data_IF_834508811619
#
_entry.id   IF_834508811619
#
_cell.length_a   1.000
_cell.length_b   1.000
_cell.length_c   1.000
_cell.angle_alpha   90.00
_cell.angle_beta   90.00
_cell.angle_gamma   90.00
#
_symmetry.space_group_name_H-M   'P 1'
#
loop_
_entity.id
_entity.type
_entity.pdbx_description
1 polymer ?
#
# COMPACT_ATOMS: atom_id res chain seq x y z
N UNK A 1 12.56 7.48 -14.45
CA UNK A 1 11.53 6.24 -14.03
C UNK A 1 12.28 5.48 -14.09
N UNK A 2 12.16 4.36 -13.01
CA UNK A 2 12.16 2.86 -13.22
C UNK A 2 11.47 2.19 -12.60
N UNK A 3 11.02 1.31 -14.10
CA UNK A 3 10.09 0.10 -14.16
C UNK A 3 10.68 -1.30 -14.20
N UNK A 4 9.97 -1.80 -12.53
CA UNK A 4 10.48 -3.60 -12.74
C UNK A 4 9.85 -4.38 -13.38
N UNK A 5 10.21 -5.21 -14.22
CA UNK A 5 9.26 -5.77 -15.18
C UNK A 5 9.18 -7.60 -14.63
N UNK A 6 8.25 -7.72 -13.85
CA UNK A 6 7.75 -8.92 -13.46
C UNK A 6 6.86 -9.89 -13.94
N UNK A 7 6.89 -11.37 -14.11
CA UNK A 7 5.91 -12.24 -14.87
C UNK A 7 5.57 -12.67 -13.54
N UNK A 8 4.39 -13.02 -13.58
CA UNK A 8 3.71 -13.71 -12.12
C UNK A 8 2.79 -14.86 -12.66
N UNK A 9 3.06 -16.32 -12.66
CA UNK A 9 2.04 -17.42 -13.02
C UNK A 9 1.01 -16.93 -12.16
N UNK A 10 -0.52 -16.75 -12.26
CA UNK A 10 -1.64 -17.08 -11.62
C UNK A 10 -2.45 -17.89 -12.15
N UNK A 11 -2.13 -18.08 -13.40
CA UNK A 11 -3.33 -19.14 -14.32
C UNK A 11 -4.35 -18.59 -15.03
N UNK A 12 -3.60 -17.14 -15.70
CA UNK A 12 -5.04 -16.03 -16.15
C UNK A 12 -5.26 -17.05 -17.31
N UNK A 13 -6.65 -16.82 -17.75
CA UNK A 13 -7.28 -16.97 -18.93
C UNK A 13 -6.44 -16.77 -20.65
N UNK A 14 -6.27 -15.02 -20.20
CA UNK A 14 -5.47 -14.86 -20.98
C UNK A 14 -4.47 -13.75 -20.51
N UNK A 15 -3.49 -13.97 -20.72
CA UNK A 15 -2.84 -12.71 -20.25
C UNK A 15 -2.24 -11.57 -20.43
N UNK A 16 -2.49 -11.01 -19.64
CA UNK A 16 -2.42 -9.04 -19.35
C UNK A 16 -1.34 -8.44 -18.64
N UNK A 17 -1.60 -7.01 -18.39
CA UNK A 17 -0.64 -6.51 -17.64
C UNK A 17 -1.00 -5.45 -16.70
N UNK A 18 -0.46 -4.93 -15.81
CA UNK A 18 -0.75 -3.56 -14.84
C UNK A 18 0.48 -3.14 -14.12
N UNK A 19 0.14 -1.86 -14.34
CA UNK A 19 0.64 -1.16 -13.36
C UNK A 19 1.04 -0.72 -12.18
N UNK A 20 1.76 -1.20 -11.17
CA UNK A 20 1.80 -1.53 -9.83
C UNK A 20 2.47 0.24 -9.13
N UNK A 21 1.80 1.05 -8.94
CA UNK A 21 2.40 2.41 -8.00
C UNK A 21 2.17 2.40 -6.82
N UNK A 22 2.66 2.63 -6.00
CA UNK A 22 2.87 2.89 -4.11
C UNK A 22 3.30 4.32 -3.94
N UNK A 23 3.26 5.08 -2.64
CA UNK A 23 3.87 5.68 -1.74
C UNK A 23 4.28 6.73 -3.18
N UNK A 24 3.40 7.85 -3.18
CA UNK A 24 3.05 8.94 -3.97
C UNK A 24 3.80 9.96 -3.03
N UNK A 25 3.12 9.71 -2.41
CA UNK A 25 3.70 10.73 -0.98
C UNK A 25 2.81 12.11 -1.55
N UNK A 26 1.61 12.32 -1.74
CA UNK A 26 1.53 14.04 -2.39
C UNK A 26 1.64 15.20 -1.50
N UNK A 27 1.71 15.92 -1.30
CA UNK A 27 1.81 16.95 0.13
C UNK A 27 1.47 18.27 -0.68
N UNK A 28 0.45 18.50 -0.80
CA UNK A 28 -0.68 19.78 -1.45
C UNK A 28 -1.03 20.08 -0.49
N UNK A 29 -1.50 21.06 0.08
CA UNK A 29 -2.29 22.38 0.82
C UNK A 29 -2.74 23.47 0.39
N UNK A 30 -3.70 24.33 0.58
CA UNK A 30 -4.01 25.24 0.18
C UNK A 30 -4.61 26.23 1.19
N UNK A 31 -5.79 27.38 0.74
CA UNK A 31 -6.09 28.21 1.65
C UNK A 31 -7.13 28.02 2.74
N UNK A 32 -7.99 26.74 2.17
CA UNK A 32 -9.01 25.77 3.41
C UNK A 32 -8.43 25.18 4.46
N UNK A 33 -7.08 25.04 4.39
CA UNK A 33 -5.92 24.35 5.06
C UNK A 33 -5.59 25.54 6.14
N UNK A 34 -5.38 24.64 7.74
CA UNK A 34 -4.88 25.75 8.21
C UNK A 34 -2.70 26.14 8.18
N UNK A 35 -2.79 27.01 8.77
CA UNK A 35 -0.96 27.56 8.25
C UNK A 35 -0.31 25.93 9.06
N UNK A 36 -0.64 25.53 9.96
CA UNK A 36 0.25 24.08 10.19
C UNK A 36 0.20 23.28 8.97
N UNK A 37 -0.89 23.04 8.39
CA UNK A 37 -0.86 22.08 7.04
C UNK A 37 -0.14 22.73 5.68
N UNK A 38 -0.12 23.73 5.96
CA UNK A 38 0.63 24.41 4.71
C UNK A 38 2.37 24.81 4.63
N UNK A 39 2.39 24.51 6.50
CA UNK A 39 3.58 24.35 6.83
C UNK A 39 4.43 22.75 6.18
N UNK A 40 3.30 22.35 7.01
CA UNK A 40 3.66 20.57 6.91
C UNK A 40 3.81 20.48 5.33
N UNK A 41 3.26 21.03 4.80
CA UNK A 41 3.17 20.54 3.16
C UNK A 41 4.42 20.64 2.48
N UNK A 42 5.16 22.09 2.86
CA UNK A 42 6.15 22.74 2.16
C UNK A 42 7.42 21.45 2.80
N UNK A 43 7.44 21.24 4.40
CA UNK A 43 8.26 20.67 5.02
C UNK A 43 8.44 19.12 4.54
N UNK A 44 7.32 18.37 4.36
CA UNK A 44 7.60 17.12 3.84
C UNK A 44 7.72 17.21 2.56
N UNK A 45 7.46 17.72 1.58
CA UNK A 45 7.80 18.15 -0.08
C UNK A 45 9.36 18.38 -0.20
N UNK A 46 9.59 18.72 0.93
CA UNK A 46 11.06 19.21 0.64
C UNK A 46 11.73 17.90 1.04
N UNK A 47 11.07 17.10 1.91
CA UNK A 47 11.94 16.47 2.51
C UNK A 47 11.85 14.94 1.58
N UNK A 48 11.03 14.74 1.06
CA UNK A 48 11.18 13.77 -0.44
C UNK A 48 11.84 13.94 -1.34
N UNK A 49 12.00 15.44 -1.71
CA UNK A 49 12.44 15.94 -2.57
C UNK A 49 13.83 16.60 -2.86
N UNK A 50 14.65 16.60 -1.80
CA UNK A 50 15.69 17.16 -1.96
C UNK A 50 15.19 18.81 -2.24
N UNK A 51 14.20 19.68 -1.76
CA UNK A 51 14.05 20.86 -2.23
C UNK A 51 13.13 21.18 -3.13
N UNK A 52 12.71 20.57 -3.77
CA UNK A 52 11.97 20.45 -4.64
C UNK A 52 10.76 20.13 -5.04
N UNK A 53 10.11 20.72 -4.11
CA UNK A 53 8.88 20.35 -4.36
C UNK A 53 7.75 20.04 -5.23
N UNK A 54 7.87 20.45 -6.14
CA UNK A 54 7.03 19.94 -8.02
C UNK A 54 7.03 18.78 -8.59
N UNK A 55 8.62 18.37 -8.00
CA UNK A 55 9.04 17.19 -8.37
C UNK A 55 7.86 15.92 -7.56
N UNK A 56 7.56 15.76 -6.88
CA UNK A 56 6.29 15.13 -6.50
C UNK A 56 5.04 14.53 -7.51
N UNK A 57 4.78 16.28 -8.00
CA UNK A 57 3.75 16.47 -9.01
C UNK A 57 4.52 15.37 -10.16
N UNK A 58 5.76 15.52 -10.98
CA UNK A 58 5.86 15.45 -12.06
C UNK A 58 6.13 14.17 -11.93
N UNK A 59 7.02 12.96 -10.85
CA UNK A 59 6.97 12.23 -10.59
C UNK A 59 5.64 10.78 -11.03
N UNK A 60 4.38 11.54 -10.55
CA UNK A 60 3.45 10.99 -10.20
C UNK A 60 2.66 10.68 -12.06
N UNK A 61 2.64 12.16 -13.02
CA UNK A 61 2.49 12.36 -13.75
C UNK A 61 3.21 11.74 -14.94
N UNK A 62 4.62 11.19 -14.67
CA UNK A 62 5.42 10.66 -15.53
C UNK A 62 5.09 9.62 -15.68
N UNK A 63 4.75 8.32 -14.42
CA UNK A 63 4.19 7.07 -13.92
C UNK A 63 2.68 7.16 -14.66
N UNK A 64 1.64 8.23 -14.31
CA UNK A 64 0.56 7.84 -15.27
C UNK A 64 0.76 8.39 -16.18
N UNK A 65 1.56 9.09 -17.10
CA UNK A 65 1.71 9.28 -18.58
C UNK A 65 2.16 7.98 -19.08
N UNK A 66 3.05 7.25 -18.63
CA UNK A 66 3.49 5.98 -19.32
C UNK A 66 2.50 4.88 -18.84
N UNK A 67 1.57 4.60 -17.87
CA UNK A 67 0.20 3.98 -18.00
C UNK A 67 -0.86 4.28 -18.93
N UNK A 68 -0.51 5.30 -19.43
CA UNK A 68 -1.73 5.76 -20.47
C UNK A 68 -1.52 5.63 -21.81
N UNK A 69 0.13 5.39 -21.69
CA UNK A 69 1.00 5.21 -23.46
C UNK A 69 0.98 4.09 -23.54
N UNK A 70 0.72 3.05 -22.64
CA UNK A 70 0.65 1.23 -22.84
C UNK A 70 -0.38 1.21 -22.62
N UNK A 71 -1.21 1.46 -21.70
CA UNK A 71 -2.76 1.59 -21.83
C UNK A 71 -2.73 0.41 -21.05
N UNK A 72 -2.04 0.56 -19.71
CA UNK A 72 -2.03 0.14 -18.66
C UNK A 72 -3.44 0.05 -17.61
N UNK A 73 -3.77 -1.08 -16.86
CA UNK A 73 -4.43 -0.29 -15.58
C UNK A 73 -3.85 -0.28 -14.40
N UNK A 74 -3.83 0.47 -13.22
CA UNK A 74 -3.33 0.43 -12.35
C UNK A 74 -3.87 0.18 -11.01
N UNK A 75 -3.05 -0.65 -10.42
CA UNK A 75 -2.60 -1.07 -8.91
C UNK A 75 -2.33 -0.30 -7.95
N UNK A 76 -2.80 0.09 -6.90
CA UNK A 76 -2.29 1.08 -5.78
C UNK A 76 -2.24 0.78 -4.59
N UNK A 77 -0.75 0.84 -4.55
CA UNK A 77 -1.06 0.52 -3.10
C UNK A 77 -0.63 0.80 -1.85
N UNK A 78 -1.66 2.37 -1.68
CA UNK A 78 -1.50 3.36 -0.48
C UNK A 78 -0.27 4.70 -0.74
N UNK A 79 -0.60 5.17 0.26
CA UNK A 79 0.09 6.15 0.71
C UNK A 79 0.34 7.35 -1.21
N UNK A 80 -0.79 7.38 -1.09
CA UNK A 80 -1.28 8.73 -2.57
C UNK A 80 -0.85 10.21 -2.14
N UNK A 81 -1.18 10.15 -0.87
CA UNK A 81 -1.51 11.18 -0.25
C UNK A 81 -0.65 11.33 1.14
N UNK A 82 0.14 12.19 1.44
CA UNK A 82 1.15 11.87 2.74
C UNK A 82 0.42 12.44 3.73
N UNK A 83 -0.39 13.04 4.11
CA UNK A 83 -1.54 13.27 4.92
C UNK A 83 -2.74 14.41 4.60
N UNK A 84 -4.11 14.05 5.23
CA UNK A 84 -5.26 14.63 4.77
C UNK A 84 -5.00 15.71 4.51
N UNK A 85 -5.70 16.76 3.26
CA UNK A 85 -6.13 17.99 2.93
C UNK A 85 -6.70 17.89 1.95
N UNK A 86 -7.87 19.27 1.79
CA UNK A 86 -8.62 19.63 0.37
C UNK A 86 -7.64 19.32 -0.72
N UNK A 87 -6.94 19.77 -0.70
CA UNK A 87 -6.03 19.79 -2.06
C UNK A 87 -5.60 18.87 -2.30
N UNK A 88 -5.15 17.90 -1.51
CA UNK A 88 -4.30 16.56 -1.88
C UNK A 88 -5.60 15.36 -2.02
N UNK A 89 -6.59 15.70 -1.56
CA UNK A 89 -7.79 14.93 -1.76
C UNK A 89 -8.28 15.41 -3.47
N UNK A 90 -8.97 16.52 -3.91
CA UNK A 90 -9.09 17.24 -5.00
C UNK A 90 -8.04 16.78 -6.00
N UNK A 91 -6.61 16.26 -5.92
CA UNK A 91 -6.09 16.11 -6.75
C UNK A 91 -5.82 14.94 -7.11
N UNK A 92 -5.87 14.08 -6.12
CA UNK A 92 -6.30 12.65 -6.36
C UNK A 92 -7.29 12.06 -6.77
N UNK A 93 -8.72 12.82 -6.51
CA UNK A 93 -9.82 12.53 -7.40
C UNK A 93 -9.63 13.41 -8.61
N UNK A 94 -9.02 14.00 -9.15
CA UNK A 94 -8.68 14.82 -10.72
C UNK A 94 -7.61 13.26 -11.65
N UNK A 95 -7.26 13.22 -10.61
CA UNK A 95 -5.91 12.29 -11.58
C UNK A 95 -6.47 10.87 -11.58
N UNK A 96 -7.19 9.93 -10.66
CA UNK A 96 -7.96 9.27 -10.72
C UNK A 96 -9.37 9.15 -12.00
N UNK A 97 -9.96 9.89 -12.09
CA UNK A 97 -10.95 10.66 -12.93
C UNK A 97 -10.44 9.55 -14.20
N UNK A 98 -11.46 8.69 -14.41
CA UNK A 98 -11.01 8.24 -16.46
C UNK A 98 -10.41 7.45 -15.96
N UNK A 99 -9.06 6.94 -15.43
CA UNK A 99 -8.39 6.14 -14.92
C UNK A 99 -9.02 4.54 -14.46
N UNK A 100 -8.56 3.16 -15.03
CA UNK A 100 -8.41 1.81 -14.82
C UNK A 100 -7.99 1.88 -13.64
N UNK A 101 -8.14 2.26 -12.22
CA UNK A 101 -7.37 1.97 -10.91
C UNK A 101 -8.23 0.97 -9.79
N UNK A 102 -7.28 -0.08 -9.43
CA UNK A 102 -7.49 -0.93 -8.22
C UNK A 102 -7.11 -0.55 -7.10
N UNK A 103 -7.19 0.16 -6.08
CA UNK A 103 -6.64 0.43 -4.86
C UNK A 103 -6.76 -0.52 -3.41
N UNK A 104 -5.66 0.30 -2.44
CA UNK A 104 -6.01 0.09 -0.78
C UNK A 104 -5.46 0.91 -0.56
N UNK A 105 -5.71 1.07 0.66
CA UNK A 105 -5.49 2.09 1.61
C UNK A 105 -3.96 2.29 1.67
N UNK A 106 -3.17 3.25 1.97
CA UNK A 106 -2.00 3.47 2.96
C UNK A 106 -2.67 3.98 4.09
N UNK A 107 -1.07 3.76 5.32
CA UNK A 107 -1.44 4.92 6.86
C UNK A 107 -1.41 5.73 5.99
N UNK A 108 -1.06 6.80 5.10
CA UNK A 108 -0.86 8.08 4.83
C UNK A 108 -2.46 8.74 4.30
N UNK A 109 -3.21 8.26 3.71
CA UNK A 109 -4.35 7.88 3.96
C UNK A 109 -5.12 8.54 4.95
N UNK A 110 -4.78 8.36 5.95
CA UNK A 110 -5.97 8.76 7.33
C UNK A 110 -4.76 9.63 8.16
N UNK A 111 -3.51 10.07 7.99
CA UNK A 111 -3.12 10.86 8.61
C UNK A 111 -3.35 12.42 8.72
N UNK A 112 -3.36 12.71 9.99
CA UNK A 112 -3.69 14.24 10.06
C UNK A 112 -2.75 15.45 9.92
N UNK A 113 -1.87 14.82 10.69
CA UNK A 113 0.10 15.73 11.11
C UNK A 113 0.66 14.45 11.23
N UNK A 114 1.74 14.41 10.00
CA UNK A 114 3.29 13.25 10.18
C UNK A 114 3.78 13.95 11.18
N UNK A 115 3.98 12.74 11.85
CA UNK A 115 4.95 13.20 12.85
C UNK A 115 4.20 13.38 14.26
N UNK A 116 3.22 13.73 14.18
CA UNK A 116 2.59 13.66 15.44
C UNK A 116 1.30 13.14 15.63
N UNK A 117 0.12 12.56 14.79
CA UNK A 117 -0.97 12.70 14.79
C UNK A 117 -1.17 11.39 13.45
N UNK A 118 0.20 10.70 13.11
CA UNK A 118 0.49 10.12 11.94
C UNK A 118 -0.87 8.30 11.95
N UNK A 119 -1.09 7.88 13.23
CA UNK A 119 -2.13 6.37 13.20
C UNK A 119 -2.82 7.06 14.67
N UNK A 120 -3.70 7.79 14.72
CA UNK A 120 -4.85 8.13 15.42
C UNK A 120 -5.98 7.41 14.83
N UNK A 121 -6.53 6.31 15.35
CA UNK A 121 -7.62 5.42 15.19
C UNK A 121 -9.08 6.04 14.95
N UNK A 122 -9.42 7.37 15.76
CA UNK A 122 -10.22 8.45 15.80
C UNK A 122 -10.05 9.38 14.79
N UNK A 123 -8.71 9.50 14.47
CA UNK A 123 -8.83 10.73 13.43
C UNK A 123 -9.18 9.49 11.82
N UNK A 124 -9.06 8.47 11.85
CA UNK A 124 -9.02 7.42 10.85
C UNK A 124 -10.60 7.40 10.43
N UNK A 125 -11.17 6.80 11.55
CA UNK A 125 -12.91 7.05 11.69
C UNK A 125 -13.99 8.22 10.98
N UNK A 126 -13.39 9.77 11.79
CA UNK A 126 -13.41 10.65 11.51
C UNK A 126 -13.53 11.15 9.91
N UNK A 127 -12.13 10.27 9.35
CA UNK A 127 -11.87 11.22 7.79
C UNK A 127 -12.28 10.24 6.83
N UNK A 128 -12.45 9.21 7.05
CA UNK A 128 -12.34 8.03 6.46
C UNK A 128 -13.68 8.03 5.18
N UNK A 129 -15.00 8.38 5.52
CA UNK A 129 -15.99 8.54 4.39
C UNK A 129 -15.47 9.84 3.37
N UNK A 130 -14.36 10.78 4.39
CA UNK A 130 -14.12 11.80 3.37
C UNK A 130 -12.98 11.43 2.54
N UNK A 131 -11.97 10.48 3.09
CA UNK A 131 -10.79 10.41 2.08
C UNK A 131 -11.29 9.28 1.06
N UNK A 132 -12.60 8.80 1.73
CA UNK A 132 -12.75 7.54 0.53
C UNK A 132 -13.56 8.09 -0.69
N UNK A 133 -14.06 9.17 -0.54
CA UNK A 133 -14.66 10.22 -1.61
C UNK A 133 -13.81 10.70 -2.61
N UNK A 134 -12.61 10.30 -2.18
CA UNK A 134 -11.28 11.17 -3.26
C UNK A 134 -10.72 9.94 -4.22
N UNK A 135 -11.21 8.52 -4.06
CA UNK A 135 -10.64 7.14 -4.09
C UNK A 135 -11.47 6.59 -5.16
N UNK A 136 -11.00 5.69 -5.87
CA UNK A 136 -11.61 5.02 -6.80
C UNK A 136 -12.04 3.59 -5.90
N UNK A 137 -13.82 3.19 -5.78
CA UNK A 137 -13.61 1.93 -5.16
C UNK A 137 -13.58 1.67 -3.58
N UNK A 138 -13.91 0.79 -2.86
CA UNK A 138 -13.62 0.59 -1.55
C UNK A 138 -12.56 -0.37 -1.29
N UNK A 139 -11.70 0.97 -0.64
CA UNK A 139 -10.21 0.65 -0.34
C UNK A 139 -10.03 0.54 1.23
N UNK A 140 -10.94 0.15 2.03
CA UNK A 140 -11.53 -0.90 3.22
C UNK A 140 -11.40 -2.00 2.94
N UNK A 141 -12.50 -2.68 2.12
CA UNK A 141 -12.24 -4.29 1.09
C UNK A 141 -12.78 -4.41 -0.08
N UNK A 142 -12.28 -4.63 -1.07
CA UNK A 142 -12.92 -4.78 -2.16
C UNK A 142 -12.54 -5.81 -3.02
N UNK A 143 -13.03 -6.07 -3.98
CA UNK A 143 -12.65 -7.42 -5.09
C UNK A 143 -13.09 -7.10 -6.58
N UNK A 144 -12.38 -7.49 -7.66
CA UNK A 144 -12.12 -7.54 -8.46
C UNK A 144 -11.85 -8.35 -9.37
N UNK A 145 -12.75 -9.06 -10.77
CA UNK A 145 -12.72 -10.12 -11.69
C UNK A 145 -11.78 -9.55 -12.75
N UNK A 146 -10.36 -10.03 -13.01
CA UNK A 146 -10.00 -9.62 -14.47
C UNK A 146 -9.08 -11.26 -14.69
N UNK A 147 -9.68 -11.59 -16.41
CA UNK A 147 -9.23 -12.69 -16.69
C UNK A 147 -9.29 -13.98 -16.02
N UNK A 148 -10.09 -13.87 -15.20
CA UNK A 148 -10.27 -15.32 -14.51
C UNK A 148 -9.43 -15.58 -13.29
N UNK A 149 -8.91 -14.26 -12.63
CA UNK A 149 -8.15 -13.62 -11.57
C UNK A 149 -8.37 -13.08 -10.39
N UNK A 150 -9.09 -13.14 -9.48
CA UNK A 150 -9.86 -12.22 -8.38
C UNK A 150 -8.52 -11.53 -8.00
N UNK A 151 -8.45 -10.06 -7.97
CA UNK A 151 -7.43 -9.44 -7.21
C UNK A 151 -8.45 -9.06 -5.61
N UNK A 152 -7.88 -8.98 -4.27
CA UNK A 152 -8.67 -8.72 -2.90
C UNK A 152 -7.82 -7.73 -2.57
N UNK A 153 -8.29 -6.20 -2.24
CA UNK A 153 -7.41 -5.10 -1.69
C UNK A 153 -8.23 -5.24 -0.22
N UNK A 154 -7.58 -5.16 0.99
CA UNK A 154 -7.53 -4.92 1.96
C UNK A 154 -6.82 -4.65 2.68
N UNK A 155 -7.66 -3.26 3.57
CA UNK A 155 -7.15 -2.12 4.46
C UNK A 155 -6.54 -2.84 5.70
N UNK A 156 -4.97 -2.73 5.15
CA UNK A 156 -4.14 -3.44 6.92
C UNK A 156 -3.44 -2.20 7.54
N UNK A 157 -3.95 -1.36 7.53
CA UNK A 157 -3.08 -0.09 7.73
C UNK A 157 -3.49 -0.19 9.63
N UNK A 158 -2.33 0.41 9.79
CA UNK A 158 -1.97 0.42 11.67
C UNK A 158 -1.24 -1.21 11.95
N UNK A 159 -1.36 -2.17 11.39
CA UNK A 159 -0.90 -3.39 11.09
C UNK A 159 -1.82 -4.07 11.49
N UNK A 160 -3.01 -3.90 11.62
CA UNK A 160 -3.96 -5.13 11.82
C UNK A 160 -4.80 -4.90 10.57
N UNK A 161 -6.21 -6.13 10.77
CA UNK A 161 -7.31 -6.37 10.29
C UNK A 161 -8.69 -6.62 10.69
N UNK A 162 -9.47 -6.15 10.56
CA UNK A 162 -10.64 -6.15 11.67
C UNK A 162 -11.31 -7.75 11.24
N UNK A 163 -11.85 -8.53 12.30
CA UNK A 163 -12.59 -9.95 12.23
C UNK A 163 -13.41 -9.80 11.04
N UNK A 164 -14.22 -8.57 10.39
CA UNK A 164 -14.93 -8.56 9.43
C UNK A 164 -13.94 -8.85 8.05
N UNK A 165 -12.95 -8.17 8.03
CA UNK A 165 -12.09 -8.12 6.78
C UNK A 165 -11.53 -9.57 6.60
N UNK A 166 -11.23 -10.17 8.26
CA UNK A 166 -10.79 -11.99 8.04
C UNK A 166 -11.67 -12.60 7.40
N UNK A 167 -13.26 -12.84 7.77
CA UNK A 167 -14.02 -13.09 7.17
C UNK A 167 -14.65 -12.58 5.89
N UNK A 168 -14.76 -12.05 5.35
CA UNK A 168 -14.61 -11.44 3.80
C UNK A 168 -13.69 -12.01 3.07
N UNK A 169 -12.20 -12.22 3.58
CA UNK A 169 -10.98 -12.74 3.16
C UNK A 169 -11.66 -14.09 2.54
N UNK A 170 -11.55 -14.54 3.66
CA UNK A 170 -12.18 -16.00 3.84
C UNK A 170 -12.89 -16.57 3.00
N UNK A 171 -14.29 -15.65 3.12
CA UNK A 171 -15.44 -16.04 1.86
C UNK A 171 -14.81 -15.44 0.98
N UNK A 172 -14.26 -14.37 0.25
CA UNK A 172 -13.73 -14.19 -1.08
C UNK A 172 -12.72 -14.96 -2.06
N UNK A 173 -11.69 -15.89 -0.59
CA UNK A 173 -10.63 -17.19 -1.74
C UNK A 173 -11.68 -18.75 -1.21
N UNK A 174 -12.79 -18.88 -0.82
CA UNK A 174 -13.62 -19.86 -0.53
C UNK A 174 -13.79 -20.79 -1.96
N UNK A 175 -13.86 -20.11 -3.04
CA UNK A 175 -14.34 -20.64 -3.84
C UNK A 175 -12.63 -21.57 -4.74
N UNK A 176 -11.83 -21.21 -4.73
CA UNK A 176 -10.75 -21.49 -4.98
C UNK A 176 -10.31 -20.85 -6.27
N UNK A 177 -11.03 -19.74 -6.73
CA UNK A 177 -10.27 -18.77 -8.11
C UNK A 177 -9.14 -18.54 -7.56
N UNK A 178 -8.05 -18.40 -8.49
CA UNK A 178 -6.69 -17.84 -8.34
C UNK A 178 -7.07 -16.64 -7.82
N UNK A 179 -6.31 -16.05 -6.76
CA UNK A 179 -6.68 -14.56 -6.40
C UNK A 179 -5.29 -14.03 -5.86
N UNK A 180 -5.12 -12.65 -6.05
CA UNK A 180 -4.34 -11.82 -5.96
C UNK A 180 -4.56 -10.71 -4.73
N UNK A 181 -3.78 -10.54 -3.57
CA UNK A 181 -3.73 -9.94 -2.64
C UNK A 181 -3.35 -8.56 -2.47
N UNK A 182 -3.69 -7.33 -2.56
CA UNK A 182 -3.34 -5.92 -2.39
C UNK A 182 -3.63 -5.71 -1.19
N UNK A 183 -2.36 -4.80 -1.07
CA UNK A 183 -2.39 -4.07 0.89
C UNK A 183 -1.58 -3.06 0.77
N UNK A 184 -1.11 -1.83 1.98
CA UNK A 184 -0.56 -1.20 1.87
C UNK A 184 0.78 -2.11 2.74
N UNK A 185 0.99 -2.22 4.28
CA UNK A 185 1.88 -2.84 4.58
C UNK A 185 2.21 -4.46 4.16
N UNK A 186 3.40 -4.43 3.77
CA UNK A 186 3.74 -6.17 3.50
C UNK A 186 3.36 -6.93 4.81
N UNK A 187 3.48 -8.60 4.40
CA UNK A 187 2.94 -9.46 4.98
C UNK A 187 4.27 -9.58 5.35
N UNK A 188 4.83 -10.25 7.10
CA UNK A 188 5.40 -10.79 7.36
C UNK A 188 5.85 -12.32 6.39
N UNK A 189 7.37 -12.60 6.22
CA UNK A 189 8.12 -13.89 6.33
C UNK A 189 9.07 -13.62 6.22
N UNK A 190 9.85 -14.34 7.06
CA UNK A 190 11.22 -14.41 7.33
C UNK A 190 12.55 -14.16 6.10
N UNK A 191 12.23 -14.31 4.86
CA UNK A 191 12.94 -13.86 3.64
C UNK A 191 12.59 -12.39 3.74
N UNK A 192 11.51 -11.71 3.52
CA UNK A 192 11.04 -10.27 3.43
C UNK A 192 12.07 -9.56 4.72
N UNK A 193 11.32 -9.68 6.00
CA UNK A 193 12.21 -9.34 7.57
C UNK A 193 13.81 -9.75 7.73
N UNK A 194 14.37 -10.62 7.08
CA UNK A 194 16.16 -10.68 6.49
C UNK A 194 16.45 -9.68 5.76
N UNK A 195 15.96 -9.15 4.77
CA UNK A 195 16.09 -8.25 3.59
C UNK A 195 15.67 -6.85 4.46
N UNK A 196 14.77 -6.34 4.84
CA UNK A 196 14.02 -5.29 5.55
C UNK A 196 14.95 -4.87 6.33
N UNK A 197 15.48 -5.53 7.36
CA UNK A 197 16.67 -5.53 8.38
C UNK A 197 18.08 -5.25 8.57
N UNK A 198 18.52 -6.19 7.21
CA UNK A 198 19.90 -6.20 6.28
C UNK A 198 20.50 -4.76 7.02
N UNK A 199 21.60 -4.70 7.70
CA UNK A 199 22.13 -3.57 7.84
C UNK A 199 21.94 -2.89 8.92
N UNK A 200 20.60 -2.89 9.32
CA UNK A 200 19.78 -1.95 9.66
C UNK A 200 20.17 -1.96 11.60
N UNK A 201 19.94 -1.19 12.49
CA UNK A 201 20.45 -1.24 13.95
C UNK A 201 18.91 -2.20 14.40
N UNK A 202 19.81 -2.83 15.04
CA UNK A 202 18.17 -3.87 15.78
C UNK A 202 16.82 -3.22 16.86
N UNK A 203 17.18 -1.62 16.36
CA UNK A 203 15.44 -1.13 17.29
C UNK A 203 14.90 -0.17 16.28
N UNK A 204 15.24 -0.78 14.99
CA UNK A 204 14.90 0.16 13.76
C UNK A 204 13.63 -1.14 13.37
N UNK A 205 12.50 -0.64 13.54
CA UNK A 205 11.97 -1.33 12.96
C UNK A 205 11.48 -1.59 11.51
N UNK A 206 10.84 -3.27 11.47
CA UNK A 206 10.73 -3.97 9.96
C UNK A 206 9.57 -2.82 9.21
N UNK A 207 8.87 -2.90 9.71
CA UNK A 207 7.34 -2.49 9.04
C UNK A 207 6.67 -3.65 8.20
N UNK A 208 5.89 -4.79 8.79
CA UNK A 208 5.48 -5.93 8.32
C UNK A 208 4.60 -6.52 9.26
N UNK A 209 3.36 -6.68 8.46
CA UNK A 209 2.33 -6.53 9.29
C UNK A 209 1.85 -8.46 9.44
N UNK A 210 2.23 -8.53 10.69
CA UNK A 210 2.28 -9.72 11.20
C UNK A 210 3.48 -9.88 12.07
N UNK A 211 4.05 -9.30 12.14
CA UNK A 211 5.73 -9.67 12.39
C UNK A 211 5.68 -10.28 14.04
N UNK A 212 6.22 -11.10 14.00
CA UNK A 212 6.29 -12.03 15.32
C UNK A 212 6.85 -10.87 16.86
N UNK A 213 5.87 -11.22 17.09
CA UNK A 213 6.37 -10.30 18.71
C UNK A 213 7.66 -10.37 19.18
N UNK A 214 8.20 -11.68 19.37
CA UNK A 214 9.68 -11.87 19.67
C UNK A 214 10.56 -10.86 18.88
N UNK A 215 10.57 -11.00 18.22
CA UNK A 215 11.44 -9.97 16.69
C UNK A 215 11.29 -8.41 16.95
N UNK A 216 10.26 -7.71 17.60
CA UNK A 216 9.60 -6.64 17.76
C UNK A 216 10.05 -6.10 19.51
N UNK A 217 10.66 -6.53 19.98
CA UNK A 217 11.17 -6.44 21.67
C UNK A 217 12.50 -5.97 21.51
N UNK A 218 12.83 -5.44 20.53
CA UNK A 218 13.97 -4.01 20.24
C UNK A 218 13.20 -3.37 20.38
N UNK A 219 12.49 -2.95 19.81
CA UNK A 219 11.40 -1.70 19.88
C UNK A 219 11.72 -0.47 20.24
N UNK A 220 11.31 0.43 20.13
CA UNK A 220 10.86 1.33 21.38
C UNK A 220 9.22 1.30 21.64
N UNK A 221 8.53 1.25 23.02
CA UNK A 221 7.34 1.31 23.14
C UNK A 221 6.15 1.52 22.29
N UNK A 222 6.59 3.08 21.66
CA UNK A 222 5.54 3.20 20.61
C UNK A 222 5.19 2.06 19.41
N UNK A 223 6.49 1.75 18.55
CA UNK A 223 6.58 0.70 17.59
C UNK A 223 6.41 -0.42 17.66
N UNK A 224 6.94 -0.49 18.94
CA UNK A 224 6.65 -1.94 19.88
C UNK A 224 4.43 -2.22 19.52
N UNK A 225 4.16 -1.70 20.29
CA UNK A 225 2.52 -1.46 20.45
C UNK A 225 2.32 -1.05 19.11
N UNK A 226 2.61 -0.40 17.98
CA UNK A 226 1.95 -0.23 17.12
C UNK A 226 2.52 -1.42 16.03
N UNK A 227 2.93 -2.02 15.83
CA UNK A 227 3.50 -2.98 15.22
C UNK A 227 3.02 -4.76 15.73
N UNK A 228 2.89 -4.79 17.22
CA UNK A 228 2.47 -6.09 17.61
C UNK A 228 0.89 -6.59 16.95
N UNK A 229 1.09 -7.68 16.57
CA UNK A 229 -0.27 -8.50 15.69
C UNK A 229 -0.85 -8.75 16.92
N UNK A 230 -2.33 -8.81 16.88
CA UNK A 230 -3.24 -9.09 17.27
C UNK A 230 -3.88 -10.38 17.02
N UNK A 231 -4.45 -11.17 17.65
CA UNK A 231 -4.94 -12.35 17.34
C UNK A 231 -5.68 -12.47 16.21
N UNK A 232 -6.23 -11.86 15.43
CA UNK A 232 -7.30 -11.58 14.36
C UNK A 232 -6.05 -11.57 13.25
N UNK A 233 -4.61 -10.76 13.23
CA UNK A 233 -3.89 -10.18 12.24
C UNK A 233 -3.05 -11.57 11.99
N UNK A 234 -2.82 -12.19 12.96
CA UNK A 234 -2.19 -13.55 13.31
C UNK A 234 -3.13 -14.72 12.42
N UNK A 235 -4.35 -14.60 12.59
CA UNK A 235 -4.85 -15.43 12.11
C UNK A 235 -5.21 -15.14 10.82
N UNK A 236 -5.12 -14.00 10.31
CA UNK A 236 -4.88 -13.84 8.72
C UNK A 236 -4.07 -13.94 8.05
N UNK A 237 -2.82 -13.41 8.64
CA UNK A 237 -0.93 -13.83 8.14
C UNK A 237 -1.34 -15.93 7.96
N UNK A 238 -1.86 -16.57 8.53
CA UNK A 238 -1.83 -17.80 8.98
C UNK A 238 -2.93 -18.46 7.49
N UNK A 239 -4.06 -17.77 7.01
CA UNK A 239 -5.01 -17.65 6.17
C UNK A 239 -4.09 -17.43 4.81
N UNK A 240 -3.40 -16.58 4.80
CA UNK A 240 -3.08 -16.19 3.50
C UNK A 240 -1.41 -17.64 3.32
N UNK A 241 -1.05 -18.22 4.25
CA UNK A 241 -0.22 -19.01 4.56
C UNK A 241 -0.87 -20.41 3.85
N UNK A 242 -1.59 -20.19 4.16
CA UNK A 242 -2.46 -21.72 4.33
C UNK A 242 -3.31 -21.87 2.86
N UNK A 243 -3.74 -20.73 1.60
CA UNK A 243 -4.28 -20.97 0.73
C UNK A 243 -3.16 -21.43 -0.48
N UNK A 244 -4.47 -22.88 -1.00
CA UNK A 244 -3.43 -22.71 -2.70
C UNK A 244 -3.58 -21.52 -3.71
N UNK A 245 -4.75 -21.58 -3.76
CA UNK A 245 -4.95 -19.75 -4.54
C UNK A 245 -4.71 -18.84 -4.34
N UNK A 246 -4.35 -18.16 -3.39
CA UNK A 246 -3.40 -17.12 -3.59
C UNK A 246 -1.62 -17.55 -4.26
N UNK A 247 -1.93 -16.40 -5.26
CA UNK A 247 -0.96 -16.51 -6.09
C UNK A 247 0.43 -15.61 -6.32
N UNK A 248 -0.57 -14.52 -5.61
CA UNK A 248 0.85 -13.11 -5.11
C UNK A 248 0.61 -12.29 -3.99
N UNK A 249 1.03 -12.06 -3.45
CA UNK A 249 0.83 -10.94 -2.46
C UNK A 249 1.60 -9.27 -3.12
N UNK A 250 0.69 -8.51 -2.98
CA UNK A 250 1.45 -6.54 -4.02
C UNK A 250 1.67 -6.07 -2.52
N UNK A 251 2.50 -5.30 -2.33
CA UNK A 251 2.79 -4.12 -1.22
C UNK A 251 3.44 -2.90 -1.23
N UNK A 252 3.29 -2.25 -0.64
CA UNK A 252 3.66 -0.80 -0.53
C UNK A 252 4.93 -0.56 0.83
N UNK A 253 4.50 0.66 1.19
CA UNK A 253 5.24 1.43 2.60
C UNK A 253 6.59 0.80 2.95
N UNK A 254 6.88 0.70 1.99
CA UNK A 254 8.79 0.24 1.85
C UNK A 254 9.50 1.17 1.15
N UNK A 255 8.82 2.06 0.72
CA UNK A 255 9.48 2.81 -0.10
C UNK A 255 10.89 2.52 -0.99
N UNK A 256 10.93 1.02 -1.15
CA UNK A 256 11.85 0.58 -2.05
C UNK A 256 11.15 -1.18 -2.26
N UNK A 257 11.87 -1.93 -3.75
CA UNK A 257 11.25 -2.45 -3.89
C UNK A 257 11.74 -3.44 -3.58
N UNK A 258 10.96 -4.37 -3.19
CA UNK A 258 11.44 -5.81 -2.84
C UNK A 258 10.84 -6.90 -3.34
N UNK A 259 11.29 -8.16 -3.59
CA UNK A 259 10.84 -9.28 -3.76
C UNK A 259 10.90 -10.59 -3.19
N UNK A 260 10.10 -11.31 -2.45
CA UNK A 260 10.23 -12.28 -1.10
C UNK A 260 9.04 -13.56 -1.37
N UNK A 261 9.21 -14.50 -0.60
CA UNK A 261 7.97 -15.55 -0.55
C UNK A 261 7.44 -15.37 0.64
N UNK A 262 6.11 -15.80 0.84
CA UNK A 262 5.62 -16.03 2.40
C UNK A 262 6.06 -17.75 2.62
N UNK A 263 5.43 -17.86 4.04
CA UNK A 263 6.31 -19.30 4.30
C UNK A 263 5.52 -20.46 3.41
N UNK A 264 4.12 -19.70 3.08
CA UNK A 264 3.41 -21.42 1.91
C UNK A 264 4.73 -21.06 0.59
N UNK A 265 5.30 -20.51 0.10
CA UNK A 265 5.76 -20.07 -1.29
C UNK A 265 5.14 -18.94 -1.93
N UNK A 266 4.33 -18.31 -1.63
CA UNK A 266 3.41 -17.60 -2.30
C UNK A 266 4.08 -16.15 -3.05
N UNK A 267 4.36 -15.67 -3.57
CA UNK A 267 5.24 -15.06 -3.77
C UNK A 267 4.74 -13.15 -3.43
N UNK A 268 5.67 -12.61 -2.78
CA UNK A 268 5.13 -11.57 -2.29
C UNK A 268 6.03 -10.50 -2.83
N UNK A 269 5.94 -9.47 -3.81
CA UNK A 269 5.92 -8.04 -3.95
C UNK A 269 5.98 -6.68 -3.47
N UNK A 270 6.84 -5.83 -2.64
CA UNK A 270 6.86 -4.22 -2.94
C UNK A 270 7.43 -3.57 -3.75
N UNK A 271 6.88 -2.71 -4.28
CA UNK A 271 6.68 -1.37 -5.01
C UNK A 271 7.98 -0.59 -4.87
N UNK A 272 8.69 -0.49 -5.59
CA UNK A 272 9.24 0.99 -4.98
C UNK A 272 8.51 2.54 -4.85
N UNK A 273 9.16 3.45 -4.47
CA UNK A 273 8.52 4.75 -4.20
C UNK A 273 8.13 5.74 -5.64
N UNK A 274 6.60 6.08 -5.60
CA UNK A 274 6.13 6.90 -6.66
C UNK A 274 6.49 7.92 -6.88
N UNK A 275 7.16 8.70 -5.38
CA UNK A 275 7.66 9.62 -5.77
C UNK A 275 9.28 9.67 -5.98
N UNK A 276 10.03 9.06 -6.06
CA UNK A 276 10.66 8.60 -6.84
C UNK A 276 10.76 8.13 -8.63
N UNK A 277 9.35 7.90 -8.82
CA UNK A 277 9.40 7.52 -10.36
C UNK A 277 9.63 6.17 -10.56
N UNK A 278 9.46 5.30 -9.66
CA UNK A 278 9.90 3.63 -9.09
C UNK A 278 8.36 2.99 -9.38
N UNK A 279 8.34 2.35 -9.87
CA UNK A 279 6.94 1.53 -10.00
C UNK A 279 7.08 -0.14 -10.97
N UNK A 280 6.27 -1.16 -10.40
CA UNK A 280 6.44 -2.37 -11.07
C UNK A 280 5.40 -2.61 -12.14
N UNK A 281 6.20 -3.33 -13.15
CA UNK A 281 5.29 -3.64 -14.17
C UNK A 281 4.57 -4.88 -14.30
N UNK A 282 3.40 -5.79 -13.76
CA UNK A 282 3.26 -6.68 -13.98
C UNK A 282 2.93 -7.74 -14.96
N UNK A 283 3.20 -9.13 -15.53
CA UNK A 283 2.74 -9.47 -16.63
C UNK A 283 2.07 -11.05 -15.70
N UNK A 284 0.51 -10.68 -15.72
CA UNK A 284 -0.01 -11.98 -15.43
C UNK A 284 -0.36 -13.01 -16.65
N UNK A 285 -0.13 -14.16 -16.16
CA UNK A 285 0.32 -15.23 -17.12
C UNK A 285 -0.71 -16.67 -16.68
#
# INVERSE_FOLDING_TARGET
MLITEITIPVGAETPFRMLHMSDNHLCLADARDNERKNTLAKNRANAFTGGHPQRLLDCLEDLLAFARKENLPILHTGDMIDFVSEANLDYTKKVFNGVDVFAAAGNHEFSQYVGEAWEDEAYKARSFDHVKAAFPGDFWFQTRMVNGIKFIAVDNNYYYVTPEQLELFRRETADGIPAVLILHNPLYSEDLYAQVTAGKKPDAPPYLFGCPEPLLRTLNDHRYRQQKPDTVTEAFLQLCNSLPNLKAVLGGHLHKYYASRLDSGTPQYVAGSGYAREANLYTFI
#
